data_IF_727243607094
#
_entry.id   IF_727243607094
#
_cell.length_a   1.000
_cell.length_b   1.000
_cell.length_c   1.000
_cell.angle_alpha   90.00
_cell.angle_beta   90.00
_cell.angle_gamma   90.00
#
_symmetry.space_group_name_H-M   'P 1'
#
loop_
_entity.id
_entity.type
_entity.pdbx_description
1 polymer ?
#
# COMPACT_ATOMS: atom_id res chain seq x y z
N UNK A 1 25.01 -55.84 2.31
CA UNK A 1 25.60 -54.19 2.39
C UNK A 1 25.81 -53.00 1.63
N UNK A 2 26.07 -53.65 0.06
CA UNK A 2 26.17 -52.75 -0.80
C UNK A 2 24.62 -52.24 -1.28
N UNK A 3 23.36 -52.89 -0.92
CA UNK A 3 22.13 -52.45 -1.06
C UNK A 3 22.08 -50.99 -0.33
N UNK A 4 22.33 -50.80 1.02
CA UNK A 4 22.05 -49.94 2.09
C UNK A 4 23.31 -49.17 2.05
N UNK A 5 24.38 -49.30 1.05
CA UNK A 5 25.48 -48.26 0.78
C UNK A 5 24.57 -46.92 -0.69
N UNK A 6 23.70 -48.06 -1.49
CA UNK A 6 22.91 -47.18 -2.73
C UNK A 6 22.07 -46.09 -2.30
N UNK A 7 20.94 -46.45 -1.38
CA UNK A 7 20.24 -46.14 -1.09
C UNK A 7 20.50 -44.24 -0.10
N UNK A 8 21.59 -44.67 0.54
CA UNK A 8 21.73 -43.40 1.14
C UNK A 8 22.11 -42.21 0.72
N UNK A 9 22.90 -42.15 -0.18
CA UNK A 9 23.23 -40.88 -1.43
C UNK A 9 21.23 -40.71 -2.21
N UNK A 10 20.64 -41.31 -2.33
CA UNK A 10 19.25 -40.89 -2.02
C UNK A 10 18.55 -40.13 -1.79
N UNK A 11 18.28 -40.70 -0.15
CA UNK A 11 18.33 -39.89 0.72
C UNK A 11 18.28 -38.22 1.25
N UNK A 12 20.21 -38.59 0.88
CA UNK A 12 20.77 -37.23 0.90
C UNK A 12 20.20 -36.30 -0.25
N UNK A 13 19.90 -36.59 -1.53
CA UNK A 13 19.52 -35.79 -2.40
C UNK A 13 18.06 -35.12 -2.37
N UNK A 14 17.29 -36.29 -1.58
CA UNK A 14 15.72 -36.23 -1.75
C UNK A 14 15.67 -34.98 -0.24
N UNK A 15 16.54 -35.13 0.47
CA UNK A 15 16.46 -34.00 1.78
C UNK A 15 17.01 -32.68 1.42
N UNK A 16 18.22 -32.75 0.69
CA UNK A 16 19.15 -31.39 0.16
C UNK A 16 17.79 -30.62 -0.91
N UNK A 17 16.99 -31.33 -1.49
CA UNK A 17 15.76 -31.10 -2.23
C UNK A 17 14.56 -30.50 -1.63
N UNK A 18 14.37 -30.84 -0.40
CA UNK A 18 13.68 -30.50 0.18
C UNK A 18 13.69 -29.51 1.12
N UNK A 19 14.97 -29.35 2.05
CA UNK A 19 15.29 -28.31 2.39
C UNK A 19 15.52 -27.14 1.48
N UNK A 20 15.85 -27.37 0.09
CA UNK A 20 16.21 -26.08 -1.08
C UNK A 20 14.92 -25.71 -1.47
N UNK A 21 13.80 -26.37 -1.17
CA UNK A 21 12.45 -26.10 -1.67
C UNK A 21 11.90 -25.16 -0.41
N UNK A 22 12.36 -25.49 0.70
CA UNK A 22 11.21 -24.92 2.28
C UNK A 22 12.39 -23.78 2.08
N UNK A 23 13.59 -23.29 2.11
CA UNK A 23 14.49 -22.37 1.93
C UNK A 23 14.07 -21.83 0.99
N UNK A 24 13.78 -21.56 -0.16
CA UNK A 24 13.22 -20.93 -1.35
C UNK A 24 11.76 -20.71 -0.91
N UNK A 25 10.49 -21.36 -0.59
CA UNK A 25 9.31 -20.81 -0.32
C UNK A 25 9.33 -20.21 0.78
N UNK A 26 10.16 -19.98 2.05
CA UNK A 26 10.59 -18.75 3.39
C UNK A 26 10.88 -17.98 2.65
N UNK A 27 11.62 -17.78 1.72
CA UNK A 27 12.39 -16.36 0.90
C UNK A 27 11.41 -15.91 0.02
N UNK A 28 10.70 -16.62 -0.73
CA UNK A 28 9.05 -16.04 -1.29
C UNK A 28 7.95 -15.49 -0.50
N UNK A 29 8.04 -16.31 0.32
CA UNK A 29 6.92 -15.73 1.33
C UNK A 29 7.24 -14.37 2.70
N UNK A 30 8.50 -14.44 2.91
CA UNK A 30 9.02 -13.39 3.43
C UNK A 30 8.85 -11.35 2.40
N UNK A 31 9.40 -12.19 0.87
CA UNK A 31 9.47 -10.79 0.11
C UNK A 31 8.00 -10.87 -0.30
N UNK A 32 7.16 -11.85 0.00
CA UNK A 32 5.70 -11.37 -0.81
C UNK A 32 4.98 -10.81 0.60
N UNK A 33 5.08 -11.19 1.94
CA UNK A 33 4.47 -10.59 3.52
C UNK A 33 5.29 -8.80 3.11
N UNK A 34 6.56 -8.53 3.03
CA UNK A 34 6.67 -7.03 2.97
C UNK A 34 6.25 -6.11 1.87
N UNK A 35 5.89 -7.03 0.31
CA UNK A 35 5.31 -6.45 -0.40
C UNK A 35 3.68 -6.67 -0.32
N UNK A 36 3.09 -6.88 0.52
CA UNK A 36 1.30 -7.12 0.80
C UNK A 36 1.41 -5.78 1.72
N UNK A 37 2.34 -6.29 3.06
CA UNK A 37 2.41 -4.97 3.93
C UNK A 37 2.63 -3.24 3.61
N UNK A 38 3.63 -3.06 2.53
CA UNK A 38 3.44 -2.11 1.48
C UNK A 38 2.37 -1.68 1.08
N UNK A 39 1.82 -2.93 0.15
CA UNK A 39 0.35 -2.21 -0.48
C UNK A 39 -0.63 -1.57 0.64
N UNK A 40 -0.75 -2.24 1.79
CA UNK A 40 -1.75 -1.90 2.99
C UNK A 40 -1.66 -0.55 3.36
N UNK A 41 -0.27 -0.33 3.74
CA UNK A 41 0.41 1.33 3.74
C UNK A 41 -0.24 1.78 2.89
N UNK A 42 0.30 1.49 1.88
CA UNK A 42 -0.18 2.54 0.43
C UNK A 42 -1.92 2.18 0.13
N UNK A 43 -2.24 1.50 0.48
CA UNK A 43 -3.89 1.79 0.65
C UNK A 43 -4.66 2.70 2.25
N UNK A 44 -4.04 2.87 2.83
CA UNK A 44 -4.21 3.73 4.38
C UNK A 44 -3.77 5.11 4.29
N UNK A 45 -2.75 5.08 3.42
CA UNK A 45 -2.36 6.90 3.26
C UNK A 45 -3.25 7.28 2.07
N UNK A 46 -3.60 6.24 0.99
CA UNK A 46 -4.81 6.45 -0.12
C UNK A 46 -6.16 6.87 0.56
N UNK A 47 -6.29 6.39 1.66
CA UNK A 47 -7.76 6.57 2.52
C UNK A 47 -7.44 7.98 3.20
N UNK A 48 -6.13 7.92 3.93
CA UNK A 48 -6.48 9.10 4.69
C UNK A 48 -6.38 10.44 4.03
N UNK A 49 -6.35 10.18 2.61
CA UNK A 49 -5.74 11.53 1.92
C UNK A 49 -7.34 12.11 1.11
N UNK A 50 -8.14 11.12 1.27
CA UNK A 50 -9.57 10.87 0.89
C UNK A 50 -10.40 11.60 2.04
N UNK A 51 -10.15 11.32 3.16
CA UNK A 51 -10.48 11.41 4.54
C UNK A 51 -10.27 13.43 4.68
N UNK A 52 -9.18 13.40 4.26
CA UNK A 52 -8.39 15.28 4.26
C UNK A 52 -8.91 15.85 3.12
N UNK A 53 -9.20 15.47 2.00
CA UNK A 53 -10.38 16.25 1.01
C UNK A 53 -11.90 15.98 1.49
N UNK A 54 -12.21 15.48 2.11
CA UNK A 54 -13.50 15.47 2.77
C UNK A 54 -13.40 16.72 4.12
N UNK A 55 -12.44 16.82 5.09
CA UNK A 55 -12.15 17.67 5.82
C UNK A 55 -11.95 18.93 5.24
N UNK A 56 -11.23 19.12 4.22
CA UNK A 56 -11.21 20.25 3.25
C UNK A 56 -12.32 20.98 2.77
N UNK A 57 -13.34 19.84 2.21
CA UNK A 57 -14.98 20.19 1.79
C UNK A 57 -15.75 21.15 2.84
N UNK A 58 -15.42 20.25 3.85
CA UNK A 58 -16.22 21.27 5.00
C UNK A 58 -15.68 22.42 5.79
N UNK A 59 -13.73 22.66 5.76
CA UNK A 59 -13.76 23.73 6.07
C UNK A 59 -14.27 24.49 4.95
N UNK A 60 -14.62 24.54 3.68
CA UNK A 60 -14.33 25.52 2.70
C UNK A 60 -16.28 25.82 3.01
N UNK A 61 -16.82 24.89 3.18
CA UNK A 61 -18.20 24.94 3.34
C UNK A 61 -18.62 26.14 4.77
N UNK A 62 -17.59 25.68 5.54
CA UNK A 62 -17.89 26.13 7.07
C UNK A 62 -17.04 27.97 6.82
N UNK A 63 -16.19 27.86 6.27
CA UNK A 63 -15.65 29.25 5.55
C UNK A 63 -16.96 30.04 5.07
N UNK A 64 -17.50 29.41 3.79
CA UNK A 64 -18.45 30.41 2.69
C UNK A 64 -19.30 30.51 3.80
N UNK A 65 -20.01 29.56 4.98
CA UNK A 65 -21.05 30.02 5.56
C UNK A 65 -20.43 30.83 7.12
N UNK A 66 -19.49 31.18 7.22
CA UNK A 66 -18.52 32.36 7.83
C UNK A 66 -18.99 34.03 7.54
N UNK A 67 -18.69 33.76 5.43
CA UNK A 67 -18.06 35.07 5.05
C UNK A 67 -20.35 35.51 5.10
N UNK A 68 -21.30 34.45 4.73
CA UNK A 68 -22.37 34.73 4.26
C UNK A 68 -23.28 34.59 5.79
N UNK A 69 -22.98 34.41 6.99
CA UNK A 69 -23.88 34.75 8.27
C UNK A 69 -22.94 34.89 9.27
N UNK A 70 -21.29 35.36 9.18
CA UNK A 70 -20.52 36.44 10.42
C UNK A 70 -20.79 36.08 11.92
N UNK A 71 -21.18 34.78 11.68
CA UNK A 71 -21.54 34.09 13.57
C UNK A 71 -20.37 33.36 13.67
N UNK A 72 -19.57 33.47 14.66
CA UNK A 72 -18.19 33.33 15.21
C UNK A 72 -17.99 31.55 15.25
N UNK A 73 -19.38 30.91 15.01
CA UNK A 73 -19.15 29.28 15.72
C UNK A 73 -18.73 28.92 14.11
N UNK A 74 -18.94 29.40 13.33
CA UNK A 74 -18.63 29.19 11.58
C UNK A 74 -16.88 28.71 11.56
N UNK A 75 -16.21 29.82 12.30
CA UNK A 75 -14.75 30.01 12.34
C UNK A 75 -14.30 29.14 13.57
N UNK A 76 -14.81 28.58 14.09
CA UNK A 76 -14.42 28.12 15.35
C UNK A 76 -14.32 26.34 14.66
N UNK A 77 -15.39 25.88 13.71
CA UNK A 77 -15.57 24.87 13.05
C UNK A 77 -14.76 24.92 12.15
N UNK A 78 -14.52 25.55 11.20
CA UNK A 78 -13.25 26.19 10.49
C UNK A 78 -11.89 25.59 10.80
N UNK A 79 -11.67 26.27 11.86
CA UNK A 79 -10.45 26.01 12.28
C UNK A 79 -10.10 24.35 12.53
N UNK A 80 -11.02 23.71 13.09
CA UNK A 80 -11.01 22.65 13.63
C UNK A 80 -10.96 21.40 12.20
N UNK A 81 -12.05 21.82 10.86
CA UNK A 81 -11.71 21.00 10.03
C UNK A 81 -10.40 21.36 9.52
N UNK A 82 -9.60 22.40 9.29
CA UNK A 82 -8.17 22.56 8.74
C UNK A 82 -7.67 22.02 9.55
N UNK A 83 -7.33 21.62 11.25
CA UNK A 83 -6.78 21.03 11.78
C UNK A 83 -6.53 20.14 11.75
N UNK A 84 -7.46 19.32 11.17
CA UNK A 84 -8.10 17.81 10.89
C UNK A 84 -7.06 17.33 9.43
N UNK A 85 -6.98 18.54 9.12
CA UNK A 85 -6.34 18.44 7.39
C UNK A 85 -5.07 18.23 7.24
N UNK A 86 -4.21 19.05 8.38
CA UNK A 86 -3.12 19.36 8.83
C UNK A 86 -2.32 18.31 9.02
N UNK A 87 -3.18 17.69 10.16
CA UNK A 87 -2.51 16.24 11.07
C UNK A 87 -2.66 15.46 10.23
N UNK A 88 -3.48 15.24 9.24
CA UNK A 88 -3.62 14.28 7.92
C UNK A 88 -2.10 14.23 6.75
N UNK A 89 -1.84 15.94 6.84
CA UNK A 89 -0.73 15.90 5.81
C UNK A 89 0.45 15.72 6.40
N UNK A 90 0.43 15.86 7.70
CA UNK A 90 1.70 15.45 8.55
C UNK A 90 1.85 14.31 8.96
N UNK A 91 0.65 13.52 9.10
CA UNK A 91 0.55 11.93 9.08
C UNK A 91 1.37 11.39 7.65
N UNK A 92 0.54 12.01 6.63
CA UNK A 92 1.46 11.54 4.82
C UNK A 92 2.58 11.94 4.35
N UNK A 93 3.15 12.99 5.18
CA UNK A 93 4.84 13.23 5.09
C UNK A 93 5.02 11.87 6.12
N UNK A 94 4.92 12.07 7.31
CA UNK A 94 5.82 10.13 8.18
C UNK A 94 5.41 8.86 7.38
N UNK A 95 4.29 9.31 7.12
CA UNK A 95 3.75 8.05 6.02
C UNK A 95 4.90 7.50 4.85
N UNK A 96 5.20 9.29 3.84
CA UNK A 96 5.89 8.93 2.68
C UNK A 96 7.60 8.68 2.98
N UNK A 97 7.65 9.06 4.36
CA UNK A 97 9.42 8.96 5.04
C UNK A 97 9.54 7.06 5.07
N UNK A 98 8.84 6.70 5.63
CA UNK A 98 8.59 5.33 5.90
C UNK A 98 8.41 4.76 4.91
N UNK A 99 7.32 5.25 3.88
CA UNK A 99 7.63 4.21 2.66
C UNK A 99 8.75 5.07 1.44
N UNK A 100 9.62 5.57 2.16
CA UNK A 100 10.51 6.03 1.64
C UNK A 100 10.07 6.66 -0.04
N UNK A 101 9.34 7.27 -0.38
CA UNK A 101 8.59 8.10 -1.30
C UNK A 101 8.99 9.49 -1.33
N UNK A 102 10.24 9.85 -1.91
CA UNK A 102 10.36 10.99 -1.53
C UNK A 102 9.02 12.09 -2.26
N UNK A 103 9.16 12.16 -3.58
CA UNK A 103 7.55 13.37 -4.27
C UNK A 103 6.69 13.63 -3.17
N UNK A 104 6.05 12.05 -2.97
CA UNK A 104 4.84 12.26 -1.72
C UNK A 104 5.23 13.10 -0.71
N UNK A 105 6.58 12.78 0.02
CA UNK A 105 6.80 13.87 1.32
C UNK A 105 6.88 15.27 1.09
N UNK A 106 7.73 15.76 -0.44
CA UNK A 106 7.42 16.47 -0.66
C UNK A 106 6.29 17.57 -0.94
N UNK A 107 5.38 17.01 -1.46
CA UNK A 107 3.75 17.26 -1.79
C UNK A 107 3.14 17.12 -0.46
N UNK A 108 3.40 16.81 0.19
CA UNK A 108 2.79 16.72 2.34
C UNK A 108 3.02 17.82 2.28
N UNK A 109 4.47 18.23 2.38
CA UNK A 109 5.10 19.64 2.92
C UNK A 109 4.70 20.64 2.84
N UNK A 110 4.47 20.82 0.99
CA UNK A 110 3.77 21.74 0.52
C UNK A 110 2.52 22.05 0.22
N UNK A 111 1.28 21.04 0.40
CA UNK A 111 0.32 20.99 1.16
C UNK A 111 0.22 21.54 2.55
N UNK A 112 1.09 21.03 3.10
CA UNK A 112 0.66 22.00 4.85
C UNK A 112 1.13 23.12 5.05
N UNK A 113 2.27 23.75 4.51
CA UNK A 113 2.07 25.45 3.75
C UNK A 113 1.11 26.11 3.91
N UNK A 114 0.16 25.17 2.49
CA UNK A 114 -0.91 25.79 1.73
C UNK A 114 -1.79 25.86 2.53
N UNK A 115 -2.16 24.55 3.48
CA UNK A 115 -3.14 24.58 4.49
C UNK A 115 -3.14 26.26 5.44
N UNK A 116 -1.55 26.02 5.89
CA UNK A 116 -1.25 27.19 6.62
C UNK A 116 -1.79 28.79 6.43
N UNK A 117 -1.35 28.75 4.80
CA UNK A 117 -1.68 30.06 4.05
C UNK A 117 -3.57 30.61 4.46
N UNK A 118 -3.99 29.54 3.93
CA UNK A 118 -5.42 29.44 3.78
C UNK A 118 -5.69 29.77 5.29
N UNK A 119 -5.58 29.38 5.93
CA UNK A 119 -5.87 29.07 7.61
C UNK A 119 -6.22 30.38 8.25
N UNK A 120 -4.52 31.09 7.99
CA UNK A 120 -4.24 32.44 8.20
C UNK A 120 -5.10 33.39 7.09
N UNK A 121 -5.10 32.87 5.90
CA UNK A 121 -6.14 34.34 5.34
C UNK A 121 -7.95 34.28 5.71
N UNK A 122 -8.51 33.19 6.13
CA UNK A 122 -9.52 32.45 6.65
C UNK A 122 -9.59 33.61 8.01
N UNK A 123 -8.66 33.34 8.85
CA UNK A 123 -8.52 34.48 10.35
C UNK A 123 -8.51 35.68 10.08
N UNK A 124 -7.84 36.42 8.83
CA UNK A 124 -7.76 37.76 8.77
C UNK A 124 -9.17 37.85 8.27
N UNK A 125 -10.23 37.25 7.52
CA UNK A 125 -11.64 37.72 7.25
C UNK A 125 -12.30 37.61 8.62
N UNK A 126 -12.12 36.38 9.25
CA UNK A 126 -12.73 36.79 10.98
C UNK A 126 -12.42 38.41 11.74
N UNK A 127 -10.61 38.57 11.64
CA UNK A 127 -10.70 39.63 12.46
C UNK A 127 -11.36 40.61 11.67
N UNK A 128 -11.33 40.60 10.31
CA UNK A 128 -12.22 41.93 9.60
C UNK A 128 -13.49 42.04 10.22
N UNK A 129 -14.38 41.24 9.84
CA UNK A 129 -15.73 40.81 10.31
C UNK A 129 -16.24 41.38 12.01
N UNK A 130 -14.98 41.00 13.03
CA UNK A 130 -14.73 41.49 14.23
C UNK A 130 -14.68 42.93 14.03
N UNK A 131 -13.96 43.07 13.10
CA UNK A 131 -13.51 44.91 12.88
C UNK A 131 -14.79 45.96 12.64
N UNK A 132 -15.32 45.28 11.90
CA UNK A 132 -16.74 45.46 11.36
C UNK A 132 -17.83 46.01 12.50
N UNK A 133 -17.79 45.09 13.37
CA UNK A 133 -18.70 44.85 13.96
C UNK A 133 -19.76 43.87 13.64
N UNK A 134 -19.71 42.84 12.37
CA UNK A 134 -20.63 42.18 12.20
C UNK A 134 -20.59 40.93 12.74
N UNK A 135 -20.07 40.56 14.09
CA UNK A 135 -20.37 39.93 15.05
C UNK A 135 -21.48 39.63 15.92
N UNK A 136 -22.41 38.96 15.86
CA UNK A 136 -23.17 38.90 17.16
C UNK A 136 -23.34 39.99 18.42
N UNK A 137 -23.72 40.66 18.49
CA UNK A 137 -23.44 41.17 19.96
C UNK A 137 -22.46 42.00 20.17
N UNK A 138 -21.45 42.66 18.99
CA UNK A 138 -20.49 43.33 19.12
C UNK A 138 -21.03 44.77 19.63
N UNK A 139 -20.60 45.15 20.75
CA UNK A 139 -21.31 46.59 20.91
C UNK A 139 -19.76 47.29 20.42
N UNK A 140 -19.30 46.93 20.13
CA UNK A 140 -17.34 47.31 19.45
C UNK A 140 -17.15 47.62 17.94
N UNK A 141 -16.36 47.99 16.94
CA UNK A 141 -16.33 47.88 16.01
C UNK A 141 -16.93 48.96 15.02
N UNK A 142 -16.54 49.14 13.55
CA UNK A 142 -16.72 50.46 12.71
C UNK A 142 -18.90 50.53 12.79
N UNK A 143 -19.60 49.40 12.86
CA UNK A 143 -20.94 49.78 12.39
C UNK A 143 -21.72 50.58 13.96
N UNK A 144 -21.19 50.10 15.07
CA UNK A 144 -21.75 50.79 16.45
C UNK A 144 -21.20 51.97 16.21
N UNK A 145 -20.04 52.28 16.44
CA UNK A 145 -19.41 53.67 16.14
C UNK A 145 -20.11 54.59 15.29
N UNK A 146 -20.36 54.00 13.55
CA UNK A 146 -21.12 54.73 12.95
C UNK A 146 -22.68 55.24 12.99
N UNK A 147 -23.13 54.52 13.63
CA UNK A 147 -24.48 54.65 14.66
C UNK A 147 -24.38 55.21 15.67
N UNK A 148 -23.48 55.48 16.31
CA UNK A 148 -23.02 57.06 17.18
C UNK A 148 -22.93 58.20 16.84
N UNK A 149 -22.46 57.99 15.05
CA UNK A 149 -21.54 59.46 14.99
C UNK A 149 -23.66 59.72 13.61
N UNK A 150 -23.47 59.11 13.27
CA UNK A 150 -25.02 59.48 12.98
C UNK A 150 -26.25 60.11 13.60
N UNK A 151 -26.29 59.52 15.13
CA UNK A 151 -26.86 59.93 16.06
C UNK A 151 -26.69 61.47 16.76
N UNK A 152 -24.77 61.78 16.71
CA UNK A 152 -24.61 63.05 16.66
C UNK A 152 -25.25 63.93 15.78
N UNK A 153 -25.05 63.51 14.21
CA UNK A 153 -25.44 64.59 13.56
C UNK A 153 -26.88 64.50 13.22
N UNK A 154 -28.02 63.90 13.53
CA UNK A 154 -29.06 63.81 13.77
C UNK A 154 -29.44 64.57 14.82
N UNK A 155 -29.35 65.08 15.90
CA UNK A 155 -29.51 65.71 16.80
C UNK A 155 -29.21 67.47 16.56
N UNK A 156 -27.47 67.17 15.99
CA UNK A 156 -27.35 68.52 15.86
C UNK A 156 -27.85 69.00 14.13
N UNK A 157 -28.41 68.33 13.29
CA UNK A 157 -29.26 68.88 12.29
C UNK A 157 -31.11 69.65 12.99
N UNK A 158 -31.52 68.19 13.72
CA UNK A 158 -32.78 68.62 14.51
C UNK A 158 -32.65 69.77 14.88
N UNK A 159 -31.84 70.33 15.58
CA UNK A 159 -31.64 71.57 16.10
C UNK A 159 -32.39 72.75 15.48
N UNK A 160 -31.41 72.97 14.18
CA UNK A 160 -31.52 73.74 13.34
C UNK A 160 -32.91 74.05 13.02
N UNK A 161 -33.97 72.79 13.04
CA UNK A 161 -35.14 72.63 12.60
C UNK A 161 -35.10 73.32 10.57
N UNK A 162 -33.79 73.09 10.21
CA UNK A 162 -34.21 72.92 8.68
C UNK A 162 -34.05 71.66 7.90
N UNK A 163 -35.81 72.04 7.30
CA UNK A 163 -36.81 70.92 6.74
C UNK A 163 -35.80 70.40 5.54
N UNK A 164 -34.93 71.04 4.84
CA UNK A 164 -33.90 70.33 4.11
C UNK A 164 -32.81 69.47 4.23
N UNK A 165 -32.39 70.24 4.96
CA UNK A 165 -30.94 69.52 6.03
C UNK A 165 -31.74 67.93 6.57
N UNK A 166 -32.64 68.12 6.94
CA UNK A 166 -33.64 66.87 7.48
C UNK A 166 -33.78 66.03 6.88
N UNK A 167 -34.44 66.21 5.14
CA UNK A 167 -34.44 65.28 4.30
C UNK A 167 -33.17 64.84 3.35
N UNK A 168 -32.21 65.69 3.73
CA UNK A 168 -31.36 65.26 2.98
C UNK A 168 -30.30 64.12 4.03
N UNK A 169 -30.17 64.33 4.62
CA UNK A 169 -29.45 63.66 5.71
C UNK A 169 -30.09 61.99 6.63
N UNK A 170 -31.59 62.45 6.34
CA UNK A 170 -32.53 61.02 6.00
C UNK A 170 -32.47 59.87 4.86
N UNK A 171 -32.03 60.68 3.56
CA UNK A 171 -31.51 60.23 2.41
C UNK A 171 -30.20 59.73 2.27
N UNK A 172 -29.09 60.21 3.40
CA UNK A 172 -28.02 59.10 3.69
C UNK A 172 -27.78 58.23 4.70
N UNK A 173 -29.37 58.54 5.80
CA UNK A 173 -29.35 57.36 6.73
C UNK A 173 -29.78 56.47 5.96
N UNK A 174 -30.77 56.40 4.34
CA UNK A 174 -31.79 54.88 4.12
C UNK A 174 -30.23 54.70 3.15
N UNK A 175 -29.02 55.12 2.75
CA UNK A 175 -28.63 54.63 1.82
C UNK A 175 -27.02 53.93 2.99
N UNK A 176 -27.03 54.64 4.33
CA UNK A 176 -26.16 54.20 5.30
C UNK A 176 -26.59 52.60 5.41
N UNK A 177 -28.15 52.71 5.85
CA UNK A 177 -28.73 51.19 6.28
C UNK A 177 -28.47 50.40 5.22
N UNK A 178 -28.86 51.00 3.89
CA UNK A 178 -28.51 49.53 2.91
C UNK A 178 -27.38 49.52 2.54
N UNK A 179 -26.43 50.35 2.51
CA UNK A 179 -24.76 50.04 2.77
C UNK A 179 -24.22 49.19 3.96
N UNK A 180 -25.00 49.34 4.98
CA UNK A 180 -24.75 48.76 6.32
C UNK A 180 -25.01 47.00 6.07
N UNK A 181 -25.95 47.01 5.49
CA UNK A 181 -27.02 45.52 5.41
C UNK A 181 -26.11 45.02 4.25
N UNK A 182 -26.18 45.51 3.14
CA UNK A 182 -25.64 45.09 1.89
C UNK A 182 -24.29 44.68 1.66
N UNK A 183 -23.50 45.61 2.55
CA UNK A 183 -21.95 46.26 2.24
C UNK A 183 -21.46 46.53 0.68
N UNK A 184 -22.59 46.94 -0.06
CA UNK A 184 -22.18 47.13 -1.29
C UNK A 184 -21.09 48.19 -1.89
N UNK A 185 -20.10 48.44 -2.53
CA UNK A 185 -19.51 49.62 -2.38
C UNK A 185 -20.03 50.78 -3.23
N UNK A 186 -20.70 50.37 -4.10
CA UNK A 186 -21.48 51.13 -5.10
C UNK A 186 -22.39 52.05 -4.24
N UNK A 187 -23.18 51.40 -3.29
CA UNK A 187 -24.16 52.82 -2.37
C UNK A 187 -23.29 53.28 -1.03
N UNK A 188 -22.11 52.72 -0.52
CA UNK A 188 -20.93 53.55 -0.18
C UNK A 188 -20.31 55.10 -1.01
N UNK A 189 -20.44 54.72 -2.19
CA UNK A 189 -20.10 56.18 -3.47
C UNK A 189 -21.29 56.87 -3.28
N UNK A 190 -22.34 56.53 -3.08
CA UNK A 190 -23.73 57.63 -3.29
C UNK A 190 -23.91 57.82 -1.89
N UNK A 191 -23.30 57.31 -1.33
CA UNK A 191 -23.49 58.26 0.79
C UNK A 191 -22.52 58.96 1.30
N UNK A 192 -21.56 58.60 0.50
CA UNK A 192 -20.24 59.49 0.48
C UNK A 192 -20.58 60.74 -0.59
N UNK A 193 -21.33 61.11 -1.37
CA UNK A 193 -21.64 61.79 -2.40
C UNK A 193 -22.85 62.83 -1.47
N UNK A 194 -23.98 62.20 -1.28
CA UNK A 194 -24.78 62.66 -0.52
C UNK A 194 -24.33 63.39 1.02
N UNK A 195 -23.58 63.03 1.50
CA UNK A 195 -22.83 63.54 3.00
C UNK A 195 -22.22 64.78 2.12
N UNK A 196 -21.07 64.73 1.19
CA UNK A 196 -20.40 65.97 0.73
C UNK A 196 -21.51 67.25 -0.21
N UNK A 197 -22.69 66.47 -0.57
CA UNK A 197 -23.70 67.74 -0.72
C UNK A 197 -24.45 68.44 0.09
N UNK A 198 -24.18 67.69 1.23
CA UNK A 198 -25.03 68.31 2.59
C UNK A 198 -23.72 69.05 3.35
N UNK A 199 -22.29 68.70 3.04
CA UNK A 199 -21.61 69.97 3.72
C UNK A 199 -21.48 71.05 2.34
N UNK A 200 -21.54 70.85 1.21
CA UNK A 200 -21.47 71.67 0.52
C UNK A 200 -22.88 72.91 0.59
N UNK A 201 -23.91 72.40 0.73
CA UNK A 201 -25.44 72.81 1.36
C UNK A 201 -24.98 73.32 2.84
N UNK A 202 -24.32 73.10 3.70
CA UNK A 202 -24.15 73.93 4.66
C UNK A 202 -23.02 75.27 4.43
N UNK A 203 -22.33 75.01 3.78
CA UNK A 203 -21.44 76.00 3.39
C UNK A 203 -22.06 77.61 2.43
N UNK A 204 -22.70 77.07 1.77
CA UNK A 204 -23.37 78.11 1.00
C UNK A 204 -24.14 78.83 1.31
N UNK A 205 -24.52 78.62 2.37
CA UNK A 205 -26.25 78.47 3.28
C UNK A 205 -25.35 79.80 4.11
N UNK A 206 -25.89 81.04 4.43
CA UNK A 206 -25.25 81.92 5.19
C UNK A 206 -26.66 82.26 6.45
N UNK A 207 -27.59 81.51 6.37
CA UNK A 207 -28.44 81.47 7.31
C UNK A 207 -28.86 80.49 8.38
N UNK A 208 -27.65 79.41 8.17
CA UNK A 208 -27.13 77.76 8.56
C UNK A 208 -25.53 78.49 9.33
N UNK A 209 -24.86 79.41 8.80
CA UNK A 209 -23.77 80.20 9.31
C UNK A 209 -22.95 80.47 10.89
N UNK A 210 -24.40 80.39 11.71
CA UNK A 210 -23.97 80.11 13.27
C UNK A 210 -24.15 78.60 13.66
N UNK A 211 -24.68 77.28 12.79
CA UNK A 211 -24.86 76.37 12.86
C UNK A 211 -23.67 75.64 12.69
N UNK A 212 -22.62 76.02 11.58
CA UNK A 212 -21.89 75.32 10.46
C UNK A 212 -20.98 74.67 11.21
N UNK A 213 -20.18 74.92 12.35
CA UNK A 213 -19.93 74.48 13.35
C UNK A 213 -20.08 72.91 13.93
N UNK A 214 -21.34 73.05 14.45
CA UNK A 214 -22.16 72.26 15.44
C UNK A 214 -22.56 71.23 14.78
N UNK A 215 -22.80 71.66 13.26
CA UNK A 215 -23.37 70.96 12.22
C UNK A 215 -22.00 69.84 11.16
N UNK A 216 -20.99 70.85 11.28
CA UNK A 216 -19.61 70.31 10.17
C UNK A 216 -18.87 69.42 10.89
N UNK A 217 -19.04 69.14 11.54
CA UNK A 217 -17.72 69.02 13.13
C UNK A 217 -18.20 67.24 12.97
N UNK A 218 -19.73 66.87 13.30
CA UNK A 218 -20.18 65.66 13.68
C UNK A 218 -20.46 65.31 12.16
N UNK A 219 -20.22 66.08 10.82
CA UNK A 219 -20.80 65.73 9.80
C UNK A 219 -19.43 65.05 9.36
N UNK A 220 -18.14 65.53 9.39
CA UNK A 220 -17.04 65.56 8.95
C UNK A 220 -16.69 63.86 9.37
N UNK A 221 -16.86 63.72 10.81
CA UNK A 221 -16.64 62.45 12.08
C UNK A 221 -17.36 61.45 10.99
N UNK A 222 -18.73 61.79 11.04
CA UNK A 222 -19.47 60.53 10.49
C UNK A 222 -19.19 60.04 8.87
N UNK A 223 -18.76 61.29 7.70
CA UNK A 223 -18.04 61.18 6.77
C UNK A 223 -16.75 60.42 6.74
N UNK A 224 -15.69 60.45 7.91
CA UNK A 224 -15.06 60.19 8.14
C UNK A 224 -15.27 58.45 8.83
N UNK A 225 -16.08 57.75 9.59
CA UNK A 225 -16.59 57.01 9.88
C UNK A 225 -16.75 56.28 8.62
N UNK A 226 -17.90 56.68 7.68
CA UNK A 226 -18.29 56.02 5.69
C UNK A 226 -16.88 55.79 5.63
N UNK A 227 -15.91 56.59 5.25
CA UNK A 227 -14.67 56.00 4.66
C UNK A 227 -13.70 55.23 4.97
N UNK A 228 -14.09 55.19 6.45
CA UNK A 228 -13.34 53.91 7.08
C UNK A 228 -13.83 52.79 7.04
N UNK A 229 -14.94 52.66 6.93
CA UNK A 229 -15.95 51.28 7.19
C UNK A 229 -15.99 50.90 5.83
N UNK A 230 -15.76 51.58 4.67
CA UNK A 230 -16.05 51.55 3.20
C UNK A 230 -14.10 51.01 2.94
N UNK A 231 -13.20 51.51 2.88
CA UNK A 231 -11.96 50.60 3.38
C UNK A 231 -12.26 49.18 4.09
N UNK A 232 -12.68 48.99 5.32
CA UNK A 232 -12.33 47.82 5.88
C UNK A 232 -13.69 47.20 5.09
N UNK A 233 -14.52 47.15 4.33
CA UNK A 233 -15.64 46.28 3.47
C UNK A 233 -14.55 45.91 2.23
N UNK A 234 -13.82 47.01 2.02
CA UNK A 234 -13.00 45.81 0.38
C UNK A 234 -11.84 45.63 1.15
N UNK A 235 -11.12 45.68 1.91
CA UNK A 235 -10.37 45.09 2.73
C UNK A 235 -10.88 43.71 2.80
N UNK A 236 -11.81 43.62 3.24
CA UNK A 236 -12.57 42.07 3.51
C UNK A 236 -12.46 41.43 2.18
N UNK A 237 -13.36 42.26 1.32
CA UNK A 237 -13.62 41.64 -0.14
C UNK A 237 -12.51 41.12 -0.59
N UNK A 238 -11.32 41.87 -0.56
CA UNK A 238 -10.19 41.22 -0.80
C UNK A 238 -9.76 40.43 -0.67
N UNK A 239 -9.99 39.90 1.25
CA UNK A 239 -9.71 38.72 1.57
C UNK A 239 -10.33 37.65 1.53
N UNK A 240 -11.48 37.62 0.81
CA UNK A 240 -12.49 36.90 0.65
C UNK A 240 -12.05 36.12 -0.48
N UNK A 241 -11.94 37.32 -1.41
CA UNK A 241 -11.33 36.53 -2.67
C UNK A 241 -9.78 35.90 -2.40
N UNK A 242 -8.72 36.36 -1.98
CA UNK A 242 -7.76 35.38 -1.61
C UNK A 242 -8.19 34.26 -0.70
N UNK A 243 -9.11 33.94 -0.16
CA UNK A 243 -9.42 32.59 0.72
C UNK A 243 -9.48 31.91 -0.54
N UNK A 244 -10.26 32.36 -1.38
CA UNK A 244 -10.29 31.12 -2.67
C UNK A 244 -9.43 30.98 -2.69
N UNK A 245 -8.74 31.86 -3.63
CA UNK A 245 -7.52 31.42 -4.31
C UNK A 245 -6.69 30.30 -3.39
N UNK A 246 -6.34 30.74 -2.09
CA UNK A 246 -5.50 30.00 -1.70
C UNK A 246 -5.69 28.42 -1.35
N UNK A 247 -7.26 28.29 -1.11
CA UNK A 247 -8.23 27.16 -1.08
C UNK A 247 -8.14 26.28 -2.86
N UNK A 248 -8.29 27.13 -3.88
CA UNK A 248 -7.88 26.45 -5.02
C UNK A 248 -6.16 26.13 -5.38
N UNK A 249 -5.71 26.70 -4.74
CA UNK A 249 -3.92 26.12 -4.66
C UNK A 249 -3.83 24.96 -3.40
N UNK A 250 -4.57 24.42 -2.81
CA UNK A 250 -4.18 23.55 -2.11
C UNK A 250 -4.95 22.05 -3.21
N UNK A 251 -5.50 21.88 -3.94
CA UNK A 251 -6.18 21.17 -5.06
C UNK A 251 -4.82 20.47 -5.61
N UNK A 252 -4.27 20.72 -6.70
CA UNK A 252 -3.20 20.24 -7.50
C UNK A 252 -2.19 19.87 -6.30
N UNK A 253 -1.94 19.79 -4.98
CA UNK A 253 -1.04 19.03 -4.32
C UNK A 253 -1.27 17.95 -3.81
N UNK A 254 -2.93 17.89 -3.67
CA UNK A 254 -3.88 17.07 -3.05
C UNK A 254 -3.97 15.93 -4.65
N UNK A 255 -4.11 16.37 -5.60
CA UNK A 255 -3.94 15.42 -6.98
C UNK A 255 -2.79 15.00 -7.38
N UNK A 256 -1.57 15.65 -6.98
CA UNK A 256 -0.58 15.04 -7.03
C UNK A 256 -0.06 13.96 -6.17
N UNK A 257 -0.34 14.09 -5.34
CA UNK A 257 -0.22 12.96 -3.79
C UNK A 257 -0.71 11.67 -4.14
N UNK A 258 -2.51 11.79 -4.75
CA UNK A 258 -3.30 10.87 -5.09
C UNK A 258 -3.11 10.03 -6.03
N UNK A 259 -1.71 10.78 -7.33
CA UNK A 259 -1.82 10.11 -8.47
C UNK A 259 -0.34 9.37 -8.54
N UNK A 260 0.54 9.87 -7.59
CA UNK A 260 1.62 9.62 -6.71
C UNK A 260 1.97 8.03 -5.80
N UNK A 261 0.29 8.15 -4.84
CA UNK A 261 -0.33 7.07 -4.75
C UNK A 261 -0.51 5.56 -4.80
N UNK A 262 -1.06 5.92 -6.43
CA UNK A 262 -1.84 5.14 -7.43
C UNK A 262 -0.95 4.65 -7.76
N UNK A 263 0.34 5.88 -8.45
CA UNK A 263 1.41 5.06 -9.24
C UNK A 263 2.00 3.79 -8.34
N UNK A 264 2.45 4.06 -7.29
CA UNK A 264 2.92 3.33 -6.38
C UNK A 264 2.41 1.57 -5.84
N UNK A 265 1.13 2.33 -5.48
CA UNK A 265 0.33 0.52 -5.45
C UNK A 265 0.31 0.18 -7.01
N UNK A 266 0.11 0.50 -7.80
CA UNK A 266 0.47 -0.37 -9.02
C UNK A 266 1.43 -1.19 -9.66
N UNK A 267 2.68 0.07 -9.37
CA UNK A 267 3.72 -1.10 -9.08
C UNK A 267 4.27 -1.85 -8.09
N UNK A 268 3.57 -1.50 -6.81
CA UNK A 268 3.20 -3.01 -6.08
C UNK A 268 2.30 -4.00 -6.13
N UNK A 269 1.60 -4.09 -6.72
CA UNK A 269 0.56 -4.99 -6.98
C UNK A 269 1.15 -5.37 -8.71
N UNK A 270 1.61 -4.85 -9.62
CA UNK A 270 2.78 -5.74 -10.28
C UNK A 270 4.05 -6.19 -10.09
N UNK A 271 4.60 -6.03 -9.08
CA UNK A 271 5.63 -6.90 -8.25
C UNK A 271 5.21 -7.87 -7.56
N UNK A 272 4.24 -7.85 -7.02
CA UNK A 272 3.61 -8.67 -5.88
C UNK A 272 3.01 -10.16 -7.35
N UNK A 273 2.66 -9.76 -8.62
CA UNK A 273 1.82 -10.56 -10.06
C UNK A 273 3.33 -11.24 -10.13
N UNK A 274 4.55 -10.67 -10.39
CA UNK A 274 5.93 -10.82 -11.34
C UNK A 274 6.53 -11.57 -10.15
N UNK A 275 6.55 -11.84 -8.73
CA UNK A 275 7.07 -12.50 -7.76
C UNK A 275 6.08 -13.77 -7.91
N UNK A 276 4.62 -13.62 -8.01
CA UNK A 276 4.08 -15.56 -7.94
C UNK A 276 4.25 -16.18 -9.07
N UNK A 277 4.56 -14.92 -10.53
CA UNK A 277 4.89 -15.70 -11.77
C UNK A 277 6.39 -16.18 -11.41
N UNK A 278 7.22 -15.61 -11.12
CA UNK A 278 8.40 -16.53 -11.05
C UNK A 278 8.33 -17.92 -9.89
N UNK A 279 7.49 -17.24 -8.65
CA UNK A 279 7.75 -18.30 -7.60
C UNK A 279 7.30 -19.68 -8.47
N UNK A 280 6.16 -19.59 -8.92
CA UNK A 280 5.45 -20.88 -10.12
C UNK A 280 6.42 -21.03 -10.71
N UNK A 281 7.14 -20.59 -11.09
CA UNK A 281 8.05 -21.19 -12.42
C UNK A 281 9.07 -21.90 -11.75
N UNK A 282 9.62 -21.62 -10.36
CA UNK A 282 10.87 -22.12 -9.78
C UNK A 282 10.03 -22.77 -9.46
N UNK A 283 9.31 -23.66 -8.70
CA UNK A 283 8.59 -24.44 -7.86
C UNK A 283 8.02 -25.81 -9.25
N UNK A 284 7.67 -25.19 -10.13
CA UNK A 284 7.77 -26.02 -11.02
C UNK A 284 8.92 -26.66 -12.10
N UNK A 285 9.97 -25.90 -11.70
CA UNK A 285 11.94 -26.39 -12.22
C UNK A 285 11.94 -27.07 -11.38
N UNK A 286 11.85 -27.03 -9.41
CA UNK A 286 12.09 -28.12 -8.69
C UNK A 286 11.41 -29.46 -8.78
N UNK A 287 10.25 -29.37 -8.67
CA UNK A 287 8.81 -30.41 -9.16
C UNK A 287 9.16 -30.95 -10.29
N UNK A 288 9.57 -30.51 -11.31
CA UNK A 288 10.33 -31.70 -12.27
C UNK A 288 11.56 -32.22 -12.08
N UNK A 289 12.69 -31.42 -11.82
CA UNK A 289 13.79 -32.18 -11.35
C UNK A 289 13.72 -32.97 -9.97
N UNK A 290 12.60 -33.00 -9.41
CA UNK A 290 12.08 -33.92 -8.34
C UNK A 290 11.81 -35.47 -8.99
N UNK A 291 11.22 -34.97 -10.01
CA UNK A 291 10.15 -36.02 -10.76
C UNK A 291 11.03 -36.73 -11.69
N UNK A 292 12.00 -35.84 -12.15
CA UNK A 292 13.35 -36.54 -13.00
C UNK A 292 14.03 -37.49 -12.16
N UNK A 293 14.74 -36.59 -11.14
CA UNK A 293 15.03 -37.62 -10.34
C UNK A 293 14.63 -38.92 -9.84
N UNK A 294 13.21 -38.94 -9.58
CA UNK A 294 12.37 -40.27 -9.07
C UNK A 294 12.62 -41.56 -10.14
N UNK A 295 12.57 -40.74 -11.31
CA UNK A 295 12.16 -41.62 -12.57
C UNK A 295 13.26 -42.63 -13.12
N UNK A 296 14.77 -41.44 -12.64
CA UNK A 296 16.22 -42.07 -12.76
C UNK A 296 16.06 -42.88 -11.86
N UNK A 297 15.93 -42.91 -10.40
CA UNK A 297 15.47 -44.32 -9.48
C UNK A 297 14.92 -45.13 -9.81
N UNK A 298 13.50 -45.10 -10.00
CA UNK A 298 13.33 -46.25 -10.22
C UNK A 298 13.43 -46.90 -11.80
N UNK A 299 14.25 -46.36 -12.41
CA UNK A 299 14.67 -47.08 -14.23
C UNK A 299 16.04 -47.93 -13.24
N UNK A 300 16.99 -46.80 -12.11
CA UNK A 300 18.33 -48.17 -11.54
C UNK A 300 17.50 -48.83 -10.68
N UNK A 301 16.58 -49.31 -10.02
CA UNK A 301 15.95 -50.34 -9.25
C UNK A 301 15.81 -51.44 -10.32
N UNK A 302 14.73 -50.80 -11.19
CA UNK A 302 14.18 -52.07 -12.61
C UNK A 302 15.69 -52.69 -12.68
N UNK A 303 16.24 -51.66 -12.96
CA UNK A 303 17.56 -52.31 -13.61
C UNK A 303 18.66 -53.40 -13.13
N UNK A 304 18.44 -53.23 -11.59
CA UNK A 304 18.95 -54.01 -10.82
C UNK A 304 18.52 -55.21 -10.52
N UNK A 305 16.99 -55.15 -10.86
CA UNK A 305 16.30 -56.17 -10.29
C UNK A 305 16.13 -57.38 -11.35
N UNK A 306 15.88 -56.71 -12.84
CA UNK A 306 16.48 -57.43 -13.97
C UNK A 306 17.82 -57.93 -14.03
N UNK A 307 18.45 -57.20 -13.95
CA UNK A 307 20.21 -58.40 -13.24
C UNK A 307 20.35 -58.68 -12.27
N UNK A 308 19.75 -59.11 -11.16
CA UNK A 308 19.47 -60.24 -10.01
C UNK A 308 18.39 -61.23 -10.94
N UNK A 309 17.59 -60.81 -11.51
CA UNK A 309 16.38 -62.05 -12.38
C UNK A 309 17.53 -62.45 -13.06
N UNK A 310 18.05 -62.23 -14.21
CA UNK A 310 19.09 -63.33 -15.34
C UNK A 310 20.04 -64.13 -14.74
N UNK A 311 21.00 -63.32 -13.23
CA UNK A 311 21.43 -64.11 -12.34
C UNK A 311 20.93 -65.29 -12.03
N UNK A 312 19.66 -65.36 -11.58
CA UNK A 312 19.23 -66.36 -11.23
C UNK A 312 18.40 -67.33 -11.86
N UNK A 313 17.76 -66.78 -13.03
CA UNK A 313 17.69 -67.95 -14.19
C UNK A 313 19.06 -68.45 -14.57
N UNK A 314 19.95 -68.01 -14.79
CA UNK A 314 21.38 -68.42 -15.26
C UNK A 314 21.49 -69.60 -14.67
N UNK A 315 21.52 -69.30 -13.27
CA UNK A 315 21.75 -70.33 -11.90
C UNK A 315 21.12 -71.43 -11.94
N UNK A 316 19.36 -71.34 -12.14
CA UNK A 316 18.55 -72.14 -12.31
C UNK A 316 18.93 -73.01 -13.92
N UNK A 317 19.08 -72.45 -14.86
CA UNK A 317 19.16 -73.28 -15.94
C UNK A 317 20.52 -74.46 -15.67
N UNK A 318 21.62 -73.47 -15.22
CA UNK A 318 22.88 -74.58 -14.73
C UNK A 318 22.40 -75.59 -13.57
N UNK A 319 21.60 -75.93 -12.89
CA UNK A 319 21.14 -76.34 -11.98
C UNK A 319 20.32 -77.75 -12.48
N UNK A 320 19.52 -77.54 -13.77
CA UNK A 320 18.73 -78.27 -14.30
C UNK A 320 19.98 -79.42 -15.28
N UNK A 321 21.07 -78.48 -15.86
CA UNK A 321 22.38 -79.43 -16.62
C UNK A 321 22.92 -79.95 -16.00
N UNK A 322 23.10 -79.93 -14.00
CA UNK A 322 23.50 -80.43 -13.06
C UNK A 322 22.68 -81.32 -12.34
N UNK A 323 21.41 -81.90 -12.85
CA UNK A 323 20.92 -82.60 -12.55
C UNK A 323 20.34 -83.53 -13.78
N UNK A 324 20.61 -83.28 -14.96
CA UNK A 324 21.22 -84.13 -16.05
C UNK A 324 22.18 -84.88 -16.28
N UNK A 325 22.79 -84.42 -15.61
CA UNK A 325 24.03 -85.10 -15.28
C UNK A 325 25.17 -84.21 -16.32
N UNK A 326 25.30 -83.44 -16.62
CA UNK A 326 26.09 -82.45 -17.54
C UNK A 326 26.68 -81.24 -16.31
N UNK A 327 27.65 -81.86 -15.77
CA UNK A 327 29.08 -80.69 -15.28
C UNK A 327 29.21 -79.58 -15.58
N UNK A 328 29.36 -79.74 -16.82
CA UNK A 328 30.59 -78.63 -17.47
C UNK A 328 30.11 -77.01 -17.48
N UNK A 329 28.44 -76.50 -17.71
CA UNK A 329 27.73 -75.32 -17.36
C UNK A 329 28.34 -75.24 -15.70
N UNK A 330 28.55 -75.21 -14.76
CA UNK A 330 28.73 -75.44 -13.08
C UNK A 330 30.21 -73.59 -13.51
N UNK A 331 31.16 -74.26 -14.03
CA UNK A 331 32.06 -73.21 -13.75
C UNK A 331 31.74 -71.68 -15.12
N UNK A 332 30.87 -71.67 -16.01
CA UNK A 332 30.33 -70.15 -15.87
C UNK A 332 29.55 -69.69 -14.98
N UNK A 333 28.95 -70.19 -13.71
CA UNK A 333 27.61 -69.25 -13.18
C UNK A 333 28.65 -68.00 -12.61
N UNK A 334 27.69 -67.12 -12.70
CA UNK A 334 27.50 -65.61 -12.32
C UNK A 334 28.85 -65.36 -10.85
N UNK A 335 29.73 -65.08 -10.68
CA UNK A 335 30.60 -64.33 -9.65
C UNK A 335 30.03 -62.87 -9.03
N UNK A 336 29.92 -63.44 -7.94
CA UNK A 336 29.65 -62.22 -7.35
C UNK A 336 29.63 -62.00 -5.82
N UNK A 337 29.55 -60.93 -4.96
CA UNK A 337 29.09 -60.49 -3.75
C UNK A 337 27.82 -60.25 -2.87
N UNK A 338 26.91 -60.40 -4.19
CA UNK A 338 25.22 -60.78 -3.93
C UNK A 338 24.84 -62.04 -3.91
N UNK A 339 23.62 -61.91 -3.48
CA UNK A 339 22.91 -63.57 -3.00
C UNK A 339 22.91 -64.43 -4.29
N UNK A 340 23.15 -63.85 -5.28
CA UNK A 340 22.99 -64.97 -6.51
C UNK A 340 24.37 -65.53 -6.91
N UNK A 341 25.55 -64.29 -6.27
CA UNK A 341 27.02 -65.38 -6.68
C UNK A 341 27.28 -65.87 -5.55
N UNK A 342 27.24 -65.36 -4.30
CA UNK A 342 26.73 -66.45 -3.02
C UNK A 342 26.28 -67.96 -3.07
N UNK A 343 24.82 -67.52 -3.77
CA UNK A 343 24.28 -69.27 -3.93
C UNK A 343 24.85 -69.89 -5.25
N UNK A 344 25.39 -69.26 -6.05
CA UNK A 344 25.84 -69.81 -7.05
C UNK A 344 27.30 -70.49 -6.80
N UNK A 345 27.94 -69.84 -6.00
CA UNK A 345 29.53 -70.33 -5.07
C UNK A 345 28.90 -71.52 -4.53
N UNK A 346 28.29 -71.58 -3.87
CA UNK A 346 27.67 -72.78 -3.14
C UNK A 346 27.14 -74.23 -3.86
N UNK A 347 26.22 -73.60 -4.99
CA UNK A 347 26.10 -74.62 -5.51
C UNK A 347 27.36 -74.87 -6.54
N UNK A 348 28.23 -74.20 -6.79
CA UNK A 348 29.53 -74.99 -7.45
C UNK A 348 30.04 -75.82 -6.96
N UNK A 349 30.21 -75.57 -5.43
CA UNK A 349 30.82 -76.35 -4.24
C UNK A 349 30.07 -77.78 -4.54
N UNK A 350 29.15 -77.80 -4.33
CA UNK A 350 28.10 -78.94 -4.39
C UNK A 350 28.29 -79.99 -5.44
N UNK A 351 28.06 -79.14 -6.63
CA UNK A 351 28.20 -79.93 -7.97
C UNK A 351 29.62 -80.78 -8.19
N UNK A 352 30.32 -80.12 -7.39
CA UNK A 352 31.41 -80.63 -7.86
C UNK A 352 32.10 -81.87 -7.08
N UNK A 353 31.36 -81.48 -5.72
CA UNK A 353 31.36 -83.02 -4.85
C UNK A 353 30.33 -84.19 -5.10
N UNK A 354 29.14 -84.06 -5.83
CA UNK A 354 28.15 -84.80 -6.87
C UNK A 354 29.23 -84.97 -7.69
N UNK A 355 29.97 -84.66 -8.35
CA UNK A 355 30.92 -85.06 -9.77
C UNK A 355 31.86 -86.54 -9.41
N UNK A 356 32.73 -85.71 -7.97
CA UNK A 356 33.45 -86.20 -7.33
C UNK A 356 32.96 -87.96 -7.00
N UNK A 357 31.46 -87.79 -6.39
CA UNK A 357 30.96 -89.15 -5.78
C UNK A 357 30.21 -89.96 -7.11
N UNK A 358 30.03 -89.18 -8.06
CA UNK A 358 29.29 -90.21 -9.28
C UNK A 358 31.17 -91.25 -9.77
N UNK A 359 31.98 -90.18 -10.18
CA UNK A 359 33.17 -91.30 -11.08
C UNK A 359 33.90 -92.30 -9.75
N UNK A 360 33.83 -91.65 -8.30
CA UNK A 360 34.22 -92.65 -7.34
C UNK A 360 33.28 -94.07 -7.65
N UNK A 361 31.76 -93.70 -7.81
CA UNK A 361 31.04 -94.91 -7.80
C UNK A 361 31.03 -95.66 -9.09
N UNK A 362 31.06 -95.11 -10.36
CA UNK A 362 31.66 -95.38 -11.97
C UNK A 362 32.72 -96.61 -11.34
N UNK A 363 33.80 -95.81 -10.44
CA UNK A 363 35.12 -96.65 -11.11
C UNK A 363 34.95 -97.88 -9.48
N UNK A 364 34.49 -97.49 -8.45
CA UNK A 364 33.99 -98.91 -7.72
C UNK A 364 32.85 -99.54 -8.43
N UNK A 365 31.96 -99.60 -9.34
CA UNK A 365 31.22 -100.47 -10.18
C UNK A 365 31.73 -100.90 -11.09
N UNK A 366 33.03 -100.18 -12.01
CA UNK A 366 34.14 -100.77 -12.87
C UNK A 366 34.99 -101.99 -11.88
N UNK A 367 35.22 -101.77 -11.09
CA UNK A 367 35.70 -102.89 -10.05
C UNK A 367 35.18 -103.90 -9.70
N UNK A 368 33.90 -103.59 -9.48
CA UNK A 368 32.85 -104.90 -8.86
C UNK A 368 32.63 -105.87 -10.32
N UNK A 369 32.47 -105.25 -11.32
CA UNK A 369 32.35 -105.50 -13.03
C UNK A 369 33.30 -106.67 -13.06
N UNK A 370 34.39 -105.95 -12.94
CA UNK A 370 35.64 -106.84 -13.08
C UNK A 370 36.08 -108.20 -12.13
N UNK A 371 35.55 -107.80 -10.91
CA UNK A 371 35.93 -108.99 -9.60
C UNK A 371 34.57 -109.90 -9.91
N UNK A 372 33.26 -109.41 -10.79
CA UNK A 372 32.55 -110.08 -10.79
C UNK A 372 33.12 -111.08 -12.42
N UNK A 373 33.42 -110.30 -13.28
CA UNK A 373 33.62 -111.25 -14.76
C UNK A 373 35.13 -112.06 -14.15
N UNK A 374 36.38 -111.42 -13.10
CA UNK A 374 36.84 -112.53 -12.69
C UNK A 374 36.41 -113.88 -12.00
N UNK A 375 35.48 -113.69 -11.50
CA UNK A 375 34.81 -114.45 -10.81
C UNK A 375 33.66 -115.76 -11.30
N UNK A 376 33.51 -114.88 -12.35
CA UNK A 376 32.79 -116.11 -13.44
C UNK A 376 33.96 -116.71 -14.46
N UNK A 377 35.18 -116.18 -14.51
CA UNK A 377 36.26 -117.00 -15.42
C UNK A 377 36.58 -117.86 -14.07
N UNK A 378 36.80 -117.86 -13.10
CA UNK A 378 37.31 -118.64 -12.10
C UNK A 378 36.30 -119.81 -12.37
N UNK A 379 35.03 -119.49 -11.67
CA UNK A 379 33.85 -120.92 -11.89
C UNK A 379 33.87 -120.83 -13.07
N UNK A 380 34.32 -120.73 -14.51
CA UNK A 380 34.19 -120.80 -15.57
C UNK A 380 35.38 -122.26 -15.60
N UNK A 381 36.37 -121.80 -15.02
CA UNK A 381 37.99 -122.95 -15.26
C UNK A 381 37.68 -123.87 -14.00
N UNK A 382 36.34 -123.73 -13.21
CA UNK A 382 36.46 -125.14 -12.10
C UNK A 382 35.79 -125.86 -12.30
N UNK A 383 35.51 -125.65 -13.62
CA UNK A 383 34.25 -126.40 -14.78
C UNK A 383 34.98 -127.47 -15.86
N UNK A 384 36.21 -127.89 -15.27
CA UNK A 384 37.31 -128.62 -16.27
C UNK A 384 37.88 -129.89 -16.05
#
# INVERSE_FOLDING_TARGET
MKLVREIIPLAAVALLMLIALALLDRRNHRALDELLERQDDLLRSSRALGDMQRALLGARLEERTLVDTHKPGHLASYREEVARARAMARRLQREAETLNIPALREQAVLLGATLDRYAESVAKTGALQGRLGLQYGADQGLLPVLRAREREVDAAITATKDASLTVAFTRARLLERDYSQSLNGKVAGTLIKTIDLISDALDRREDLAPHRREIGEPLAAYRSQVSELMSAVLERELVIAQNALEYEQVYPHISASADLLDAQQREAGASIRALRRSTNRENVTVFALGLLALIAVLALQVRAARRLARRVEQLAESMQDVADGNFDGVRELPEGADVAGVLAGAFRRMSGQLAEQIEALDKARARAEGASVSKSRFLANMSH
#
